data_IF_247924156436
#
_entry.id   IF_247924156436
#
_cell.length_a   1.000
_cell.length_b   1.000
_cell.length_c   1.000
_cell.angle_alpha   90.00
_cell.angle_beta   90.00
_cell.angle_gamma   90.00
#
_symmetry.space_group_name_H-M   'P 1'
#
loop_
_entity.id
_entity.type
_entity.pdbx_description
1 polymer ?
#
# COMPACT_ATOMS: atom_id res chain seq x y z
N UNK A 1 -30.18 8.47 3.86
CA UNK A 1 -29.82 7.96 5.14
C UNK A 1 -28.57 7.17 4.96
N UNK A 2 -27.84 7.78 6.34
CA UNK A 2 -26.16 6.92 5.85
C UNK A 2 -26.91 5.17 6.66
N UNK A 3 -25.85 4.70 5.62
CA UNK A 3 -25.49 3.13 5.71
C UNK A 3 -25.13 2.73 6.96
N UNK A 4 -25.44 1.98 7.56
CA UNK A 4 -25.11 1.57 8.78
C UNK A 4 -23.62 0.76 8.59
N UNK A 5 -22.61 0.96 8.90
CA UNK A 5 -21.48 0.11 8.64
C UNK A 5 -21.17 -1.23 9.40
N UNK A 6 -21.02 -2.23 8.98
CA UNK A 6 -21.02 -3.77 9.51
C UNK A 6 -19.26 -4.11 9.69
N UNK A 7 -18.35 -3.93 8.53
CA UNK A 7 -17.35 -4.36 9.23
C UNK A 7 -15.92 -3.20 8.22
N UNK A 8 -15.10 -3.69 8.30
CA UNK A 8 -14.13 -2.98 7.57
C UNK A 8 -13.01 -4.44 7.35
N UNK A 9 -12.66 -4.04 6.00
CA UNK A 9 -11.16 -5.49 5.30
C UNK A 9 -10.39 -4.19 4.75
N UNK A 10 -9.11 -4.68 5.36
CA UNK A 10 -7.89 -3.82 4.83
C UNK A 10 -7.38 -5.35 3.90
N UNK A 11 -7.14 -4.78 2.54
CA UNK A 11 -6.62 -5.50 1.44
C UNK A 11 -5.16 -4.73 1.33
N UNK A 12 -4.11 -5.44 0.84
CA UNK A 12 -2.75 -5.19 -0.20
C UNK A 12 -3.14 -6.05 -1.35
N UNK A 13 -3.86 -5.02 -2.84
CA UNK A 13 -3.96 -6.21 -4.30
C UNK A 13 -3.14 -5.12 -5.03
N UNK A 14 -2.28 -6.22 -6.11
CA UNK A 14 -1.59 -5.46 -7.36
C UNK A 14 -2.31 -4.74 -7.88
N UNK A 15 -1.92 -3.53 -8.61
CA UNK A 15 -3.10 -3.03 -8.86
C UNK A 15 -2.87 -2.76 -10.49
N UNK A 16 -4.44 -2.99 -10.80
CA UNK A 16 -5.21 -3.63 -12.28
C UNK A 16 -5.23 -5.17 -12.24
N UNK A 17 -5.17 -5.50 -10.96
CA UNK A 17 -5.05 -7.14 -10.93
C UNK A 17 -5.61 -7.82 -10.25
N UNK A 18 -6.97 -7.25 -9.19
CA UNK A 18 -7.52 -7.63 -8.44
C UNK A 18 -8.30 -9.05 -9.04
N UNK A 19 -8.33 -10.29 -8.13
CA UNK A 19 -8.86 -11.41 -8.96
C UNK A 19 -9.69 -11.88 -7.61
N UNK A 20 -10.69 -13.04 -7.82
CA UNK A 20 -11.87 -13.36 -6.88
C UNK A 20 -10.57 -14.22 -5.97
N UNK A 21 -9.18 -14.59 -6.45
CA UNK A 21 -8.63 -15.96 -5.65
C UNK A 21 -8.17 -15.15 -4.37
N UNK A 22 -7.78 -15.60 -3.78
CA UNK A 22 -7.10 -14.99 -2.08
C UNK A 22 -5.65 -13.81 -2.64
N UNK A 23 -6.05 -13.13 -1.78
CA UNK A 23 -6.56 -13.02 -0.21
C UNK A 23 -7.97 -12.20 -0.76
N UNK A 24 -8.49 -11.70 -2.09
CA UNK A 24 -10.02 -11.14 -1.92
C UNK A 24 -10.74 -11.90 -1.81
N UNK A 25 -10.91 -12.90 -2.61
CA UNK A 25 -11.86 -13.56 -2.23
C UNK A 25 -12.80 -14.09 -0.75
N UNK A 26 -11.81 -14.76 0.16
CA UNK A 26 -11.68 -15.08 1.32
C UNK A 26 -12.43 -13.94 2.50
N UNK A 27 -11.44 -12.80 2.16
CA UNK A 27 -11.79 -11.66 2.96
C UNK A 27 -13.08 -10.93 2.55
N UNK A 28 -13.16 -10.89 1.26
CA UNK A 28 -14.79 -9.97 0.93
C UNK A 28 -15.90 -11.23 1.17
N UNK A 29 -15.31 -12.32 0.94
CA UNK A 29 -16.76 -13.56 0.58
C UNK A 29 -17.03 -13.84 2.34
N UNK A 30 -16.49 -13.18 3.46
CA UNK A 30 -17.02 -13.12 5.08
C UNK A 30 -18.02 -12.64 5.12
N UNK A 31 -17.82 -11.73 4.60
CA UNK A 31 -18.96 -10.60 4.75
C UNK A 31 -20.66 -10.42 3.51
N UNK A 32 -20.10 -11.57 2.82
CA UNK A 32 -21.23 -11.50 1.14
C UNK A 32 -21.26 -10.25 0.55
N UNK A 33 -20.21 -9.82 -0.15
CA UNK A 33 -19.96 -8.49 -0.85
C UNK A 33 -19.63 -8.81 -2.28
N UNK A 34 -19.70 -8.43 -2.89
CA UNK A 34 -19.76 -8.95 -4.85
C UNK A 34 -18.44 -8.98 -4.68
N UNK A 35 -17.69 -9.76 -4.96
CA UNK A 35 -16.37 -9.63 -5.15
C UNK A 35 -16.14 -9.36 -6.80
N UNK A 36 -16.91 -9.89 -7.71
CA UNK A 36 -16.44 -9.61 -9.08
C UNK A 36 -16.44 -8.46 -9.40
N UNK A 37 -17.60 -7.77 -8.59
CA UNK A 37 -17.64 -6.02 -8.55
C UNK A 37 -16.55 -5.05 -8.14
N UNK A 38 -16.33 -5.78 -6.79
CA UNK A 38 -15.43 -5.03 -6.12
C UNK A 38 -13.94 -5.15 -7.09
N UNK A 39 -13.22 -6.50 -7.84
CA UNK A 39 -12.20 -6.73 -8.56
C UNK A 39 -12.47 -5.48 -9.76
N UNK A 40 -13.41 -5.55 -10.57
CA UNK A 40 -13.93 -4.70 -11.93
C UNK A 40 -13.28 -3.16 -11.64
N UNK A 41 -14.24 -2.60 -10.46
CA UNK A 41 -14.59 -0.94 -9.95
C UNK A 41 -12.44 -0.95 -9.63
N UNK A 42 -12.20 -2.01 -8.84
CA UNK A 42 -10.79 -1.50 -8.17
C UNK A 42 -9.90 -1.55 -9.58
N UNK A 43 -9.70 -2.76 -10.29
CA UNK A 43 -9.05 -2.61 -11.91
C UNK A 43 -9.36 -1.28 -12.61
N UNK A 44 -10.49 -0.87 -12.63
CA UNK A 44 -10.69 0.15 -13.16
C UNK A 44 -10.42 1.23 -12.65
N UNK A 45 -9.73 1.67 -11.08
CA UNK A 45 -9.60 2.93 -10.63
C UNK A 45 -7.76 2.70 -10.71
N UNK A 46 -7.30 1.31 -10.85
CA UNK A 46 -5.44 1.14 -10.30
C UNK A 46 -5.01 1.06 -11.49
N UNK A 47 -5.66 0.91 -12.56
CA UNK A 47 -5.05 0.50 -13.93
C UNK A 47 -4.03 1.62 -14.31
N UNK A 48 -3.86 2.92 -14.23
CA UNK A 48 -2.41 3.83 -13.99
C UNK A 48 -1.76 3.20 -13.39
N UNK A 49 -1.95 2.43 -12.13
CA UNK A 49 -0.69 2.48 -11.15
C UNK A 49 -0.13 1.02 -11.33
N UNK A 50 -0.46 0.67 -12.27
CA UNK A 50 -0.37 -0.87 -12.92
C UNK A 50 1.70 -1.04 -12.20
N UNK A 51 1.60 -2.43 -11.63
CA UNK A 51 2.99 -3.07 -11.28
C UNK A 51 3.49 -1.99 -9.85
N UNK A 52 2.10 -1.52 -9.29
CA UNK A 52 2.77 -1.20 -7.52
C UNK A 52 1.29 -2.21 -6.98
N UNK A 53 1.58 -2.00 -5.43
CA UNK A 53 0.55 -2.99 -4.80
C UNK A 53 0.13 -1.52 -3.57
N UNK A 54 -1.40 -1.85 -4.38
CA UNK A 54 -2.06 -0.69 -3.60
C UNK A 54 -2.87 -1.53 -2.06
N UNK A 55 -2.87 -0.56 -1.32
CA UNK A 55 -3.63 -0.77 -0.03
C UNK A 55 -4.85 0.32 -0.30
N UNK A 56 -5.93 -0.87 0.19
CA UNK A 56 -7.57 -0.85 0.06
C UNK A 56 -8.09 -0.76 1.26
N UNK A 57 -9.04 -0.18 1.46
CA UNK A 57 -10.18 -0.27 2.66
C UNK A 57 -11.07 0.08 2.48
N UNK A 58 -11.94 -0.93 2.46
CA UNK A 58 -13.16 -1.64 2.17
C UNK A 58 -13.95 -1.39 3.19
N UNK A 59 -14.76 -0.29 2.96
CA UNK A 59 -16.35 -0.32 4.38
C UNK A 59 -17.20 -0.91 3.54
N UNK A 60 -18.11 -1.91 4.77
CA UNK A 60 -19.08 -3.21 3.94
C UNK A 60 -20.08 -2.44 5.34
N UNK A 61 -21.30 -2.28 4.01
CA UNK A 61 -22.24 -2.26 4.82
C UNK A 61 -23.71 -3.17 5.00
N UNK A 62 -24.56 -2.90 5.97
CA UNK A 62 -25.68 -4.03 6.24
C UNK A 62 -26.41 -4.39 5.41
N UNK A 63 -26.89 -3.63 4.19
CA UNK A 63 -27.13 -4.12 3.10
C UNK A 63 -26.57 -4.93 2.05
N UNK A 64 -25.41 -5.15 2.34
CA UNK A 64 -23.64 -6.10 1.68
C UNK A 64 -23.26 -5.10 0.69
N UNK A 65 -24.01 -3.81 0.79
CA UNK A 65 -22.70 -2.96 -0.34
C UNK A 65 -21.67 -2.95 0.31
N UNK A 66 -20.75 -2.03 -0.79
CA UNK A 66 -19.39 -1.75 -0.24
C UNK A 66 -18.81 -0.29 -0.78
N UNK A 67 -18.16 0.22 -0.46
CA UNK A 67 -17.61 1.40 -0.73
C UNK A 67 -15.96 0.93 -0.61
N UNK A 68 -14.66 1.77 -1.26
CA UNK A 68 -13.23 1.58 -0.53
C UNK A 68 -12.88 2.41 -1.02
N UNK A 69 -11.89 2.90 -0.50
CA UNK A 69 -10.76 3.66 -0.51
C UNK A 69 -9.16 3.49 -1.09
N UNK A 70 -8.62 3.82 -2.03
CA UNK A 70 -7.10 3.27 -2.28
C UNK A 70 -6.49 4.30 -1.51
N UNK A 71 -5.17 4.10 -0.92
CA UNK A 71 -4.43 4.22 0.12
C UNK A 71 -2.95 4.36 -1.50
N UNK A 72 -2.37 4.94 -1.06
CA UNK A 72 -1.02 4.96 -1.58
C UNK A 72 -0.11 3.66 -1.61
N UNK A 73 0.37 3.35 -2.37
CA UNK A 73 1.63 1.66 -2.30
C UNK A 73 2.33 2.41 -1.09
N UNK A 74 2.82 0.96 -0.22
CA UNK A 74 3.61 1.01 0.97
C UNK A 74 4.72 1.49 0.83
N UNK A 75 5.48 2.04 1.81
CA UNK A 75 6.74 2.90 1.26
C UNK A 75 7.64 1.79 1.65
N UNK A 76 7.75 0.21 1.57
CA UNK A 76 8.16 -0.61 1.82
C UNK A 76 8.52 -1.19 -0.10
N UNK A 77 6.74 -1.51 -0.64
CA UNK A 77 7.29 -1.13 -1.84
C UNK A 77 7.74 -0.37 -2.89
N UNK A 78 7.53 0.69 -2.43
CA UNK A 78 8.51 2.34 -3.29
C UNK A 78 9.49 2.11 -3.17
N UNK A 79 10.23 1.76 -2.03
CA UNK A 79 11.60 1.31 -1.83
C UNK A 79 12.41 0.27 -2.48
N UNK A 80 11.80 -0.87 -2.18
CA UNK A 80 12.19 -1.41 -3.13
C UNK A 80 12.47 -1.52 -4.57
N UNK A 81 10.88 -0.86 -5.22
CA UNK A 81 11.08 -0.19 -6.39
C UNK A 81 12.37 0.58 -7.17
N UNK A 82 12.45 1.74 -6.02
CA UNK A 82 13.64 2.44 -6.24
C UNK A 82 15.23 1.51 -6.39
N UNK A 83 15.22 0.94 -5.18
CA UNK A 83 16.54 0.76 -4.98
C UNK A 83 16.94 -0.96 -6.11
N UNK A 84 15.58 -0.84 -6.88
CA UNK A 84 15.64 -2.21 -7.91
C UNK A 84 15.74 -3.36 -7.14
N UNK A 85 15.20 -3.77 -6.13
CA UNK A 85 15.52 -5.20 -5.27
C UNK A 85 13.67 -6.24 -4.96
N UNK A 86 13.92 -7.21 -5.14
CA UNK A 86 12.73 -7.89 -4.96
C UNK A 86 12.14 -7.92 -3.12
N UNK A 87 13.17 -8.19 -2.80
CA UNK A 87 13.43 -7.97 -1.13
C UNK A 87 14.03 -7.51 -0.17
N UNK A 88 13.59 -7.17 1.26
CA UNK A 88 14.56 -6.17 2.06
C UNK A 88 15.45 -7.47 2.87
N UNK A 89 15.93 -6.72 3.57
CA UNK A 89 16.93 -7.99 4.36
C UNK A 89 16.34 -8.60 5.58
N UNK A 90 16.78 -10.35 5.63
CA UNK A 90 16.23 -11.15 6.63
C UNK A 90 16.95 -10.78 8.05
N UNK A 91 18.02 -9.63 8.11
CA UNK A 91 19.16 -9.56 9.06
C UNK A 91 19.47 -7.87 8.47
N UNK A 92 18.35 -6.70 8.89
CA UNK A 92 18.64 -5.46 8.69
C UNK A 92 19.38 -4.88 8.95
N UNK A 93 20.23 -4.93 10.50
CA UNK A 93 21.30 -4.68 11.29
C UNK A 93 22.66 -4.94 11.22
N UNK A 94 22.58 -6.13 10.48
CA UNK A 94 23.53 -6.70 10.04
C UNK A 94 23.96 -6.49 8.79
N UNK A 95 23.27 -7.61 7.61
CA UNK A 95 23.36 -7.48 6.34
C UNK A 95 22.85 -6.36 5.68
N UNK A 96 23.35 -5.04 4.85
CA UNK A 96 22.61 -4.12 4.10
C UNK A 96 22.15 -5.08 2.63
N UNK A 97 21.26 -4.61 2.08
CA UNK A 97 21.18 -4.84 0.74
C UNK A 97 20.90 -4.01 -0.18
N UNK A 98 20.76 -2.67 0.12
CA UNK A 98 20.96 -1.67 -0.92
C UNK A 98 21.54 -0.04 -0.49
N UNK A 99 21.48 0.80 -1.24
CA UNK A 99 21.48 2.36 -0.40
C UNK A 99 20.73 2.73 -1.41
N UNK A 100 19.81 3.71 -0.79
CA UNK A 100 19.15 5.10 -1.62
C UNK A 100 19.32 6.57 -1.04
N UNK A 101 19.43 7.28 -2.01
CA UNK A 101 20.03 8.69 -1.45
C UNK A 101 18.78 9.08 -0.91
N UNK A 102 19.23 10.40 -0.34
CA UNK A 102 18.24 11.72 0.74
C UNK A 102 16.94 11.76 -0.42
N UNK A 103 17.58 12.20 -2.03
CA UNK A 103 16.63 12.73 -2.81
C UNK A 103 15.47 11.82 -3.23
N UNK A 104 15.80 10.67 -3.28
CA UNK A 104 14.90 9.55 -3.75
C UNK A 104 13.84 9.50 -2.14
N UNK A 105 14.61 9.01 -1.20
CA UNK A 105 13.67 9.31 -0.37
C UNK A 105 12.61 10.09 -0.34
N UNK A 106 12.90 11.74 -0.45
CA UNK A 106 12.28 12.18 0.05
C UNK A 106 10.99 12.83 -1.18
N UNK A 107 11.21 12.16 -2.83
CA UNK A 107 10.55 11.91 -3.58
C UNK A 107 9.49 10.73 -3.54
N UNK A 108 9.81 9.57 -2.79
CA UNK A 108 8.34 8.98 -2.24
C UNK A 108 7.80 9.07 -0.81
N UNK A 109 8.67 10.02 0.01
CA UNK A 109 7.98 11.05 1.21
C UNK A 109 6.47 11.78 0.36
N UNK A 110 7.43 12.95 -0.89
CA UNK A 110 5.99 13.53 -1.49
C UNK A 110 5.14 12.75 -1.75
N UNK A 111 5.29 11.46 -2.32
CA UNK A 111 3.87 10.50 -3.02
C UNK A 111 3.30 9.65 -1.88
N UNK A 112 3.75 9.85 -0.57
CA UNK A 112 3.29 9.62 0.70
C UNK A 112 2.25 10.21 1.00
N UNK A 113 2.82 11.64 1.36
CA UNK A 113 2.57 12.96 1.86
C UNK A 113 0.77 12.73 2.27
N UNK A 114 0.03 12.69 1.34
CA UNK A 114 -1.78 12.14 1.68
C UNK A 114 -2.02 11.15 2.73
N UNK A 115 -0.92 10.36 2.76
CA UNK A 115 -1.32 9.15 3.70
C UNK A 115 -0.43 9.28 5.26
N UNK A 116 0.03 10.43 5.52
CA UNK A 116 1.22 10.23 6.30
C UNK A 116 0.83 11.20 7.50
N UNK A 117 0.89 10.85 8.71
CA UNK A 117 0.80 12.36 9.36
C UNK A 117 2.01 12.99 9.85
N UNK A 118 2.49 13.64 8.88
CA UNK A 118 3.91 14.22 9.27
C UNK A 118 3.71 15.66 9.11
N UNK A 119 4.45 17.03 9.88
CA UNK A 119 3.84 18.31 9.60
C UNK A 119 4.76 18.74 8.36
N UNK A 120 5.68 18.27 8.11
CA UNK A 120 6.25 19.13 6.76
C UNK A 120 7.00 17.47 5.67
N UNK A 121 8.15 18.18 4.34
CA UNK A 121 8.35 17.08 3.74
C UNK A 121 9.78 16.58 4.76
N UNK A 122 10.47 16.93 5.20
CA UNK A 122 11.65 16.82 6.02
C UNK A 122 11.01 15.29 7.19
N UNK A 123 9.75 15.28 8.03
CA UNK A 123 9.81 14.34 8.73
C UNK A 123 8.79 13.51 8.08
N UNK A 124 8.53 13.37 6.60
CA UNK A 124 7.46 12.55 5.91
C UNK A 124 9.34 12.34 5.56
N UNK A 125 9.53 12.51 4.61
CA UNK A 125 11.43 11.70 4.41
C UNK A 125 12.09 10.94 5.41
N UNK A 126 12.03 11.03 6.82
CA UNK A 126 12.30 10.70 8.30
C UNK A 126 11.67 9.29 8.60
N UNK A 127 10.24 9.29 8.24
CA UNK A 127 9.76 8.24 8.18
C UNK A 127 9.64 6.55 7.10
N UNK A 128 9.88 7.72 6.07
CA UNK A 128 10.81 7.00 4.96
C UNK A 128 12.24 6.04 5.05
N UNK A 129 12.32 6.66 5.87
CA UNK A 129 14.43 6.63 6.20
C UNK A 129 14.30 5.42 6.99
N UNK A 130 13.47 5.73 8.33
CA UNK A 130 13.20 4.82 9.17
C UNK A 130 12.46 3.28 8.24
N UNK A 131 11.55 3.19 7.81
CA UNK A 131 11.30 1.81 7.18
C UNK A 131 12.06 1.30 6.24
N UNK A 132 13.07 2.32 5.24
CA UNK A 132 14.26 1.81 4.70
C UNK A 132 15.18 1.27 5.68
N UNK A 133 15.62 1.95 6.91
CA UNK A 133 16.45 1.06 7.53
C UNK A 133 15.91 -0.30 8.15
N UNK A 134 14.54 -0.26 8.36
CA UNK A 134 14.08 -1.18 8.85
C UNK A 134 14.64 -2.74 7.82
N UNK A 135 14.49 -2.18 6.51
CA UNK A 135 14.51 -3.33 5.36
C UNK A 135 16.27 -3.51 4.84
N UNK A 136 17.13 -2.97 5.64
CA UNK A 136 18.73 -2.96 5.18
C UNK A 136 19.07 -2.50 4.26
N UNK A 137 18.07 -1.09 4.07
CA UNK A 137 18.43 0.04 3.02
C UNK A 137 19.30 0.94 3.57
N UNK A 138 20.78 0.96 3.04
CA UNK A 138 21.57 2.27 3.73
C UNK A 138 21.10 4.13 2.60
N UNK A 139 20.57 4.60 3.54
CA UNK A 139 20.35 5.99 3.14
C UNK A 139 21.73 6.83 3.64
N UNK A 140 21.65 7.39 1.85
CA UNK A 140 23.51 8.08 1.60
C UNK A 140 22.69 9.55 1.86
N UNK A 141 23.57 11.29 1.97
CA UNK A 141 23.31 11.74 1.71
C UNK A 141 23.80 12.65 -0.05
#
# INVERSE_FOLDING_TARGET
>A
MAKKVTGYVKLQIPAGKATPAPPVGPALGQHGVNIMGFCKEFNEKTSQQAGLIIPVVVTIYQDKSFTFITKTPPAAVLLKKACKIESGSGVPNKSKVATISKEEVKKIAEMKIPDLNAANLDAAASMVAGTARSMGIVVKD
#
